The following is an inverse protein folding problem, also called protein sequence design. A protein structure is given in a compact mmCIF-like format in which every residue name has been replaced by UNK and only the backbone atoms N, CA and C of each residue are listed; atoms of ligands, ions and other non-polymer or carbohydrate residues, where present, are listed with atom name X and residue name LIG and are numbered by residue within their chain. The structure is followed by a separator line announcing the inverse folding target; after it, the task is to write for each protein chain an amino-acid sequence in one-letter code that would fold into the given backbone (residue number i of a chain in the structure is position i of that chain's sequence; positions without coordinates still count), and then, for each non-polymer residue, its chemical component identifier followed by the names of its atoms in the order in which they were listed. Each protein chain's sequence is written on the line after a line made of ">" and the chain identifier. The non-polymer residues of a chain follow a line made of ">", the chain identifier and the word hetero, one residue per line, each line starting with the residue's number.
data_IF_706206473511
#
_entry.id   IF_706206473511
#
_cell.length_a   1.000
_cell.length_b   1.000
_cell.length_c   1.000
_cell.angle_alpha   90.00
_cell.angle_beta   90.00
_cell.angle_gamma   90.00
#
_symmetry.space_group_name_H-M   'P 1'
#
loop_
_entity.id
_entity.type
_entity.pdbx_description
1 polymer ?
#
# COMPACT_ATOMS: atom_id res chain seq x y z
N UNK A 1 -24.38 21.04 14.68
CA UNK A 1 -22.98 20.97 13.71
C UNK A 1 -23.27 20.33 12.53
N UNK A 2 -23.27 21.05 11.61
CA UNK A 2 -23.57 20.03 10.45
C UNK A 2 -21.67 19.35 9.76
N UNK A 3 -21.79 18.13 10.38
CA UNK A 3 -20.52 17.75 9.85
C UNK A 3 -19.88 17.63 8.64
N UNK A 4 -19.18 18.64 8.41
CA UNK A 4 -18.82 18.62 6.81
C UNK A 4 -17.87 18.13 6.72
N UNK A 5 -17.91 16.72 6.16
CA UNK A 5 -16.95 16.10 5.62
C UNK A 5 -15.98 16.61 4.47
N UNK A 6 -14.96 17.03 4.66
CA UNK A 6 -13.89 17.16 3.55
C UNK A 6 -12.41 16.62 3.49
N UNK A 7 -11.69 16.41 2.35
CA UNK A 7 -10.67 15.51 2.30
C UNK A 7 -9.58 16.39 1.90
N UNK A 8 -8.52 17.26 2.77
CA UNK A 8 -7.41 18.01 2.57
C UNK A 8 -6.08 17.24 2.29
N UNK A 9 -5.13 17.62 1.07
CA UNK A 9 -3.69 16.57 0.79
C UNK A 9 -2.91 17.46 1.00
N UNK A 10 -2.02 17.22 2.24
CA UNK A 10 -0.85 18.45 2.44
C UNK A 10 0.67 17.28 1.83
N UNK A 11 1.23 18.12 0.86
CA UNK A 11 2.86 17.48 1.12
C UNK A 11 3.32 17.53 2.49
N UNK A 12 5.22 16.89 2.02
CA UNK A 12 5.51 16.31 3.12
C UNK A 12 5.81 17.06 3.79
N UNK A 13 6.81 18.23 4.26
CA UNK A 13 7.13 19.39 4.57
C UNK A 13 5.43 19.88 6.03
N UNK A 14 4.51 20.27 5.18
CA UNK A 14 3.58 20.04 5.21
C UNK A 14 2.82 19.53 6.63
N UNK A 15 2.94 17.91 6.57
CA UNK A 15 2.08 16.67 7.22
C UNK A 15 3.40 17.10 8.65
N UNK A 16 4.83 16.88 8.40
CA UNK A 16 5.73 16.98 9.71
C UNK A 16 5.11 18.14 10.65
N UNK A 17 4.95 19.28 10.03
CA UNK A 17 4.50 20.34 10.23
C UNK A 17 3.21 20.07 11.04
N UNK A 18 2.43 19.53 10.90
CA UNK A 18 0.59 19.42 10.94
C UNK A 18 1.25 18.27 12.62
N UNK A 19 2.17 17.11 12.36
CA UNK A 19 2.32 16.42 13.39
C UNK A 19 2.79 17.12 14.57
N UNK A 20 3.89 17.76 14.38
CA UNK A 20 4.55 18.05 15.51
C UNK A 20 3.61 19.26 16.14
N UNK A 21 2.41 20.37 15.81
CA UNK A 21 1.75 21.06 16.03
C UNK A 21 0.62 19.78 16.94
N UNK A 22 0.26 18.49 16.61
CA UNK A 22 -0.81 18.13 17.34
C UNK A 22 0.02 17.76 18.64
N UNK A 23 1.55 17.27 18.30
CA UNK A 23 2.12 16.88 19.34
C UNK A 23 1.98 17.54 20.49
N UNK A 24 2.31 18.88 20.22
CA UNK A 24 2.58 19.91 21.35
C UNK A 24 1.05 20.65 21.49
N UNK A 25 0.35 20.67 21.06
CA UNK A 25 -1.25 20.95 21.65
C UNK A 25 -1.54 20.48 22.40
N UNK A 26 -2.07 20.45 23.66
CA UNK A 26 -2.86 19.68 24.81
C UNK A 26 -4.28 18.89 23.82
N UNK A 27 -4.28 18.93 22.70
CA UNK A 27 -5.41 17.81 22.15
C UNK A 27 -5.41 16.46 22.25
N UNK A 28 -6.64 15.96 22.89
CA UNK A 28 -6.45 14.20 22.68
C UNK A 28 -6.38 13.52 21.55
N UNK A 29 -5.24 12.86 21.44
CA UNK A 29 -5.01 12.21 19.75
C UNK A 29 -4.95 10.78 19.96
N UNK A 30 -5.28 9.64 19.14
CA UNK A 30 -4.65 8.54 18.80
C UNK A 30 -3.87 8.18 17.59
N UNK A 31 -2.95 7.09 17.89
CA UNK A 31 -2.08 6.67 16.27
C UNK A 31 -2.78 5.78 16.12
N UNK A 32 -3.08 5.18 15.41
CA UNK A 32 -3.18 3.59 14.77
C UNK A 32 -2.19 3.18 13.73
N UNK A 33 -1.02 2.86 14.43
CA UNK A 33 -0.01 2.09 13.67
C UNK A 33 -0.12 1.23 12.48
N UNK A 34 -1.30 0.28 12.34
CA UNK A 34 -1.55 -0.82 11.54
C UNK A 34 -1.86 0.01 10.28
N UNK A 35 -2.56 0.92 10.37
CA UNK A 35 -3.05 2.32 9.09
C UNK A 35 -2.25 3.80 8.63
N UNK A 36 -1.07 3.36 9.88
CA UNK A 36 -0.69 4.61 9.59
C UNK A 36 -1.31 6.04 9.92
N UNK A 37 -2.43 5.80 11.07
CA UNK A 37 -3.27 7.05 10.67
C UNK A 37 -3.25 7.93 12.18
N UNK A 38 -3.04 9.01 12.60
CA UNK A 38 -3.57 9.47 13.10
C UNK A 38 -4.78 10.17 13.56
N UNK A 39 -5.71 10.38 14.69
CA UNK A 39 -7.14 10.17 14.73
C UNK A 39 -6.77 11.48 15.92
N UNK A 40 -7.34 12.47 16.10
CA UNK A 40 -7.51 14.20 16.73
C UNK A 40 -8.62 14.13 16.69
N UNK A 41 -9.09 13.80 18.32
CA UNK A 41 -10.44 14.36 19.48
C UNK A 41 -10.88 16.16 19.40
N UNK A 42 -11.99 16.17 18.91
CA UNK A 42 -13.01 17.25 19.68
C UNK A 42 -14.45 17.26 20.44
N UNK A 43 -13.82 17.32 21.91
CA UNK A 43 -14.99 17.05 23.08
C UNK A 43 -15.77 15.68 22.68
N UNK A 44 -14.91 14.61 22.99
CA UNK A 44 -14.88 13.14 22.82
C UNK A 44 -15.66 12.93 21.50
N UNK A 45 -15.34 13.79 20.32
CA UNK A 45 -15.54 12.83 19.02
C UNK A 45 -14.58 12.89 18.32
N UNK A 46 -14.28 11.86 17.18
CA UNK A 46 -13.41 12.17 16.05
C UNK A 46 -13.96 13.86 15.48
N UNK A 47 -12.41 14.24 15.67
CA UNK A 47 -12.58 16.00 14.61
C UNK A 47 -11.89 16.07 13.32
N UNK A 48 -10.61 15.08 13.68
CA UNK A 48 -9.95 14.47 12.49
C UNK A 48 -9.37 13.60 12.18
N UNK A 49 -9.34 12.54 10.98
CA UNK A 49 -8.40 11.21 10.41
C UNK A 49 -7.57 11.89 9.40
N UNK A 50 -5.95 11.36 10.06
CA UNK A 50 -4.91 11.66 9.38
C UNK A 50 -3.76 10.75 8.72
N UNK A 51 -3.87 10.25 7.57
CA UNK A 51 -3.57 9.19 6.90
C UNK A 51 -1.84 9.59 6.72
N UNK A 52 -0.72 9.17 7.23
CA UNK A 52 0.29 9.53 7.10
C UNK A 52 0.83 9.12 5.70
N UNK A 53 1.27 9.65 4.72
CA UNK A 53 2.41 8.97 3.73
C UNK A 53 3.44 8.78 3.54
N UNK A 54 3.96 8.90 4.44
CA UNK A 54 5.82 8.91 4.87
C UNK A 54 6.01 8.07 6.62
N UNK A 55 4.91 7.11 6.90
CA UNK A 55 4.75 6.58 7.85
C UNK A 55 5.38 5.57 7.65
N UNK A 56 7.02 4.72 8.51
CA UNK A 56 7.99 3.99 8.45
C UNK A 56 6.94 2.83 9.18
N UNK A 57 7.60 1.65 8.84
CA UNK A 57 7.22 0.37 9.92
C UNK A 57 7.08 0.79 11.78
N UNK A 58 6.58 1.09 12.59
CA UNK A 58 6.62 1.17 13.96
C UNK A 58 7.57 0.60 14.17
N UNK A 59 8.33 0.85 15.03
CA UNK A 59 9.42 -0.04 15.86
C UNK A 59 8.45 -0.82 16.83
N UNK A 60 8.42 -1.86 17.14
CA UNK A 60 7.62 -2.81 18.21
C UNK A 60 8.18 -2.57 19.72
N UNK A 61 8.80 -1.51 20.03
CA UNK A 61 8.75 -0.98 21.33
C UNK A 61 9.03 0.87 21.47
N UNK A 62 8.78 1.68 20.35
CA UNK A 62 8.69 3.26 20.53
C UNK A 62 7.27 3.34 20.80
N UNK A 63 7.63 4.61 22.35
CA UNK A 63 6.40 5.42 22.18
C UNK A 63 5.58 5.78 20.82
N UNK A 64 4.69 6.13 20.33
CA UNK A 64 3.45 6.63 19.71
C UNK A 64 4.63 7.79 19.13
N UNK A 65 4.69 8.60 20.33
CA UNK A 65 4.82 10.18 20.23
C UNK A 65 6.19 10.54 19.27
N UNK A 66 7.14 9.03 20.45
CA UNK A 66 8.65 9.55 20.04
C UNK A 66 8.19 8.80 18.23
N UNK A 67 7.95 7.74 17.90
CA UNK A 67 8.04 7.80 16.37
C UNK A 67 7.66 8.38 15.67
N UNK A 68 5.92 9.46 15.80
CA UNK A 68 5.69 10.42 15.28
C UNK A 68 7.28 11.64 15.07
N UNK A 69 7.73 11.73 16.24
CA UNK A 69 9.07 12.80 16.13
C UNK A 69 9.77 11.97 15.10
N UNK A 70 10.02 11.00 15.05
CA UNK A 70 11.20 10.22 14.08
C UNK A 70 10.79 10.56 12.42
N UNK A 71 9.57 10.19 12.27
CA UNK A 71 9.48 9.78 11.15
C UNK A 71 10.63 11.44 10.21
N UNK A 72 10.66 10.84 8.74
CA UNK A 72 12.33 11.05 8.00
C UNK A 72 11.87 12.18 7.55
N UNK A 73 13.03 13.28 6.95
CA UNK A 73 12.45 14.50 6.42
C UNK A 73 12.36 14.53 5.02
N UNK A 74 12.73 13.74 4.73
CA UNK A 74 12.77 13.18 3.14
C UNK A 74 11.95 11.65 2.90
N UNK A 75 11.03 11.94 1.73
CA UNK A 75 10.40 10.79 1.26
C UNK A 75 11.35 9.26 1.16
N UNK A 76 10.65 8.57 1.97
CA UNK A 76 11.54 7.14 1.82
C UNK A 76 12.09 6.57 0.63
N UNK A 77 13.00 5.56 0.20
CA UNK A 77 13.06 4.86 -1.09
C UNK A 77 12.27 3.85 -0.84
N UNK A 78 11.22 3.43 -1.43
CA UNK A 78 10.09 2.63 -1.53
C UNK A 78 9.84 1.37 -2.76
N UNK A 79 9.27 0.75 -2.90
CA UNK A 79 8.41 -0.44 -3.82
C UNK A 79 7.46 -0.15 -3.85
N UNK A 80 6.59 -0.35 -4.86
CA UNK A 80 5.36 -0.53 -5.54
C UNK A 80 5.14 -1.79 -5.98
N UNK A 81 4.14 -2.35 -5.53
CA UNK A 81 3.52 -3.56 -6.31
C UNK A 81 2.09 -3.92 -5.84
N UNK A 82 1.51 -3.51 -7.22
CA UNK A 82 0.08 -3.58 -7.76
C UNK A 82 -0.27 -4.82 -8.33
N UNK A 83 -1.02 -5.78 -7.95
CA UNK A 83 -1.43 -7.13 -8.31
C UNK A 83 -2.87 -7.38 -9.00
N UNK A 84 -3.54 -7.61 -9.60
CA UNK A 84 -4.99 -8.26 -9.45
C UNK A 84 -4.90 -9.77 -10.28
N UNK A 85 -6.08 -10.09 -10.74
CA UNK A 85 -6.08 -11.52 -11.76
C UNK A 85 -5.85 -10.85 -12.94
N UNK A 86 -4.49 -11.53 -13.42
CA UNK A 86 -3.92 -10.97 -14.94
C UNK A 86 -3.05 -9.66 -15.04
N UNK A 87 -3.45 -9.31 -14.28
CA UNK A 87 -2.27 -8.05 -14.40
C UNK A 87 -1.16 -7.64 -12.83
N UNK A 88 -0.03 -7.02 -13.18
CA UNK A 88 0.22 -7.09 -12.23
C UNK A 88 1.37 -5.41 -12.47
N UNK A 89 1.66 -4.48 -11.60
CA UNK A 89 2.82 -3.26 -12.23
C UNK A 89 3.27 -3.21 -11.06
N UNK A 90 5.04 -2.87 -10.51
CA UNK A 90 5.99 -2.83 -10.33
C UNK A 90 6.54 -1.42 -10.23
N UNK A 91 7.32 -0.94 -9.40
CA UNK A 91 8.19 -0.08 -9.43
C UNK A 91 8.83 0.28 -8.22
N UNK A 92 10.54 0.52 -8.57
CA UNK A 92 11.13 0.86 -7.57
C UNK A 92 11.51 2.58 -7.58
N UNK A 93 11.36 3.17 -6.22
CA UNK A 93 11.43 4.20 -6.53
C UNK A 93 12.61 4.91 -5.33
N UNK A 94 13.55 6.06 -6.00
CA UNK A 94 14.46 6.28 -5.41
C UNK A 94 14.86 7.89 -5.66
N UNK A 95 14.61 8.72 -4.24
CA UNK A 95 14.77 10.13 -4.11
C UNK A 95 13.46 10.70 -5.26
N UNK A 96 12.30 9.70 -4.67
CA UNK A 96 10.79 10.35 -5.45
C UNK A 96 11.16 10.22 -6.53
N UNK A 97 11.52 9.44 -7.13
CA UNK A 97 11.80 9.55 -8.76
C UNK A 97 11.47 8.12 -8.87
N UNK A 98 10.88 7.45 -10.11
CA UNK A 98 10.56 6.00 -10.72
C UNK A 98 11.69 5.75 -11.23
N UNK A 99 12.69 4.93 -10.81
CA UNK A 99 14.38 3.99 -11.41
C UNK A 99 14.04 3.20 -12.34
N UNK A 100 12.87 2.46 -11.91
CA UNK A 100 12.64 1.15 -12.33
C UNK A 100 10.83 1.04 -12.73
N UNK A 101 10.55 0.59 -13.71
CA UNK A 101 8.90 0.07 -13.62
C UNK A 101 8.87 -1.25 -14.33
N UNK A 102 7.69 -2.14 -14.64
CA UNK A 102 7.52 -2.99 -14.96
C UNK A 102 5.99 -3.13 -15.02
N UNK A 103 5.42 -3.08 -15.95
CA UNK A 103 3.96 -3.99 -16.59
C UNK A 103 4.05 -5.29 -16.70
N UNK A 104 3.13 -6.86 -16.14
CA UNK A 104 3.19 -7.69 -16.78
C UNK A 104 1.43 -8.01 -16.85
N UNK A 105 1.27 -8.96 -17.63
CA UNK A 105 -0.03 -9.08 -17.95
C UNK A 105 -0.24 -10.65 -18.37
N UNK A 106 -1.05 -11.48 -17.68
CA UNK A 106 -1.37 -12.73 -17.55
C UNK A 106 -3.17 -12.73 -17.95
N UNK A 107 -2.95 -13.92 -19.19
CA UNK A 107 -4.45 -14.19 -19.51
C UNK A 107 -4.82 -15.26 -18.48
N UNK A 108 -5.71 -14.69 -17.29
CA UNK A 108 -6.10 -15.73 -16.43
C UNK A 108 -7.58 -16.03 -16.04
N UNK A 109 -8.37 -14.67 -16.70
CA UNK A 109 -9.59 -14.81 -16.73
C UNK A 109 -10.52 -15.81 -17.80
N UNK A 110 -11.50 -16.30 -17.65
CA UNK A 110 -12.78 -16.84 -18.82
C UNK A 110 -13.66 -15.51 -18.72
N UNK A 111 -13.93 -15.25 -19.84
CA UNK A 111 -14.62 -14.28 -20.20
C UNK A 111 -15.95 -14.00 -19.57
N UNK A 112 -16.63 -15.48 -18.47
CA UNK A 112 -18.12 -15.19 -18.37
C UNK A 112 -18.30 -16.09 -16.81
N UNK A 113 -17.14 -16.20 -15.75
CA UNK A 113 -17.73 -16.46 -14.98
C UNK A 113 -16.00 -16.09 -13.71
N UNK A 114 -16.97 -15.00 -13.16
CA UNK A 114 -16.08 -14.14 -11.83
C UNK A 114 -15.65 -15.29 -10.30
N UNK A 115 -15.32 -16.71 -10.68
CA UNK A 115 -15.09 -17.15 -9.62
C UNK A 115 -13.38 -17.45 -9.69
N UNK A 116 -12.50 -17.48 -8.93
CA UNK A 116 -10.99 -17.16 -8.91
C UNK A 116 -11.07 -19.19 -8.73
N UNK A 117 -10.17 -19.34 -10.10
CA UNK A 117 -10.18 -20.95 -10.72
C UNK A 117 -9.07 -21.64 -9.79
N UNK A 118 -8.39 -20.83 -8.95
CA UNK A 118 -6.61 -21.45 -7.81
C UNK A 118 -7.55 -22.21 -7.23
N UNK A 119 -8.70 -22.11 -6.74
CA UNK A 119 -9.26 -23.09 -5.42
C UNK A 119 -10.67 -24.24 -6.13
N UNK A 120 -10.38 -23.71 -6.89
CA UNK A 120 -11.64 -25.25 -8.05
C UNK A 120 -10.94 -26.28 -8.35
N UNK A 121 -9.74 -26.23 -8.28
CA UNK A 121 -9.43 -27.64 -9.18
C UNK A 121 -8.30 -28.66 -8.18
N UNK A 122 -8.05 -28.44 -7.36
CA UNK A 122 -7.34 -29.65 -6.31
C UNK A 122 -8.22 -30.51 -6.06
N UNK A 123 -10.07 -30.64 -6.27
CA UNK A 123 -10.89 -31.32 -5.69
C UNK A 123 -11.24 -32.40 -6.92
N UNK A 124 -11.03 -32.01 -8.01
CA UNK A 124 -11.85 -32.74 -8.84
C UNK A 124 -10.65 -33.66 -9.98
N UNK A 125 -10.40 -34.75 -10.04
CA UNK A 125 -10.01 -35.55 -11.00
C UNK A 125 -10.00 -35.16 -12.65
N UNK A 126 -8.94 -35.13 -13.62
CA UNK A 126 -8.51 -34.77 -14.62
C UNK A 126 -9.26 -34.12 -15.66
N UNK A 127 -8.50 -32.82 -14.89
CA UNK A 127 -8.32 -31.41 -15.54
C UNK A 127 -7.86 -31.52 -17.39
N UNK A 128 -9.32 -31.27 -18.01
CA UNK A 128 -9.11 -30.72 -19.47
C UNK A 128 -7.76 -29.82 -19.90
N UNK A 129 -7.22 -30.06 -21.19
CA UNK A 129 -5.80 -29.56 -21.54
C UNK A 129 -5.76 -27.96 -20.90
N UNK A 130 -6.84 -27.18 -21.46
CA UNK A 130 -7.49 -25.62 -21.62
C UNK A 130 -7.38 -25.07 -20.02
N UNK A 131 -7.34 -25.92 -19.09
CA UNK A 131 -7.60 -25.73 -17.65
C UNK A 131 -6.31 -25.90 -17.36
N UNK A 132 -5.30 -27.11 -17.73
CA UNK A 132 -3.93 -27.40 -17.73
C UNK A 132 -3.48 -25.56 -17.96
N UNK A 133 -3.20 -25.20 -18.73
CA UNK A 133 -2.28 -24.15 -19.62
C UNK A 133 -3.18 -22.91 -18.65
N UNK A 134 -4.51 -22.94 -18.52
CA UNK A 134 -5.11 -21.56 -17.54
C UNK A 134 -3.94 -21.70 -16.23
N UNK A 135 -4.11 -22.74 -15.37
CA UNK A 135 -2.95 -22.95 -14.19
C UNK A 135 -1.75 -22.65 -14.31
N UNK A 136 -1.22 -23.15 -15.32
CA UNK A 136 -0.02 -23.09 -15.62
C UNK A 136 0.78 -21.83 -16.04
N UNK A 137 -0.55 -20.84 -16.82
CA UNK A 137 -0.22 -19.64 -16.67
C UNK A 137 -0.29 -18.31 -15.96
N UNK A 138 -1.12 -19.25 -14.80
CA UNK A 138 -1.38 -18.49 -13.81
C UNK A 138 0.05 -18.52 -12.50
N UNK A 139 0.63 -19.56 -12.64
CA UNK A 139 1.82 -19.95 -11.75
C UNK A 139 3.13 -19.47 -12.36
N UNK A 140 3.17 -18.99 -13.82
CA UNK A 140 4.05 -18.61 -14.51
C UNK A 140 4.00 -17.02 -14.25
N UNK A 141 2.81 -16.70 -14.24
CA UNK A 141 2.51 -14.98 -13.75
C UNK A 141 3.07 -14.30 -12.22
N UNK A 142 2.90 -15.51 -11.27
CA UNK A 142 3.86 -15.36 -9.84
C UNK A 142 5.24 -14.72 -9.91
N UNK A 143 5.78 -16.13 -10.81
CA UNK A 143 7.03 -16.39 -11.28
C UNK A 143 7.63 -15.08 -11.80
N UNK A 144 7.11 -14.85 -13.17
CA UNK A 144 7.66 -13.72 -13.49
C UNK A 144 7.95 -12.37 -12.73
N UNK A 145 6.62 -12.31 -11.60
CA UNK A 145 7.14 -11.12 -10.98
C UNK A 145 8.01 -11.66 -10.09
N UNK A 146 8.16 -12.27 -9.23
CA UNK A 146 9.23 -13.13 -8.52
C UNK A 146 10.86 -12.64 -9.12
N UNK A 147 10.61 -13.51 -10.35
CA UNK A 147 11.47 -13.16 -10.70
C UNK A 147 12.61 -11.55 -11.46
N UNK A 148 11.22 -11.11 -11.86
CA UNK A 148 11.52 -9.32 -11.76
C UNK A 148 12.10 -9.03 -11.11
N UNK A 149 11.28 -8.82 -9.47
CA UNK A 149 11.84 -8.37 -8.35
C UNK A 149 12.98 -8.70 -8.00
N UNK A 150 13.50 -10.13 -7.96
CA UNK A 150 15.50 -10.55 -8.26
C UNK A 150 16.13 -10.01 -9.24
N UNK A 151 15.62 -9.76 -10.32
CA UNK A 151 16.21 -8.99 -11.23
C UNK A 151 16.53 -7.50 -11.29
N UNK A 152 15.73 -7.05 -10.00
CA UNK A 152 16.08 -5.80 -9.81
C UNK A 152 16.86 -5.33 -8.66
N UNK A 153 17.33 -6.79 -8.00
CA UNK A 153 18.28 -6.82 -6.54
C UNK A 153 17.20 -6.97 -5.62
N UNK A 154 15.71 -6.94 -5.45
CA UNK A 154 14.69 -6.83 -4.48
C UNK A 154 14.52 -5.80 -4.03
N UNK A 155 13.45 -5.62 -3.21
CA UNK A 155 13.03 -4.39 -2.32
C UNK A 155 14.30 -4.19 -1.45
N UNK A 156 14.97 -4.66 -1.45
CA UNK A 156 16.79 -4.78 -0.28
C UNK A 156 16.62 -3.06 -0.14
N UNK A 157 16.85 -2.23 -0.50
CA UNK A 157 17.03 -0.81 -0.52
C UNK A 157 15.96 0.19 -0.17
N UNK A 158 14.72 -0.99 -0.21
CA UNK A 158 13.30 -0.18 0.36
C UNK A 158 13.32 -0.22 1.56
N UNK A 159 12.99 1.15 1.98
CA UNK A 159 12.24 1.07 3.44
C UNK A 159 10.78 0.85 3.79
N UNK A 160 10.18 0.79 2.43
CA UNK A 160 8.91 0.02 2.23
C UNK A 160 8.52 -0.29 1.13
N UNK A 161 7.82 -1.15 1.35
CA UNK A 161 7.07 -2.25 0.18
C UNK A 161 5.89 -1.89 0.38
N UNK A 162 5.32 -0.78 -0.39
CA UNK A 162 3.93 -0.56 -0.58
C UNK A 162 3.29 -1.00 -1.58
N UNK A 163 2.30 -2.15 -1.50
CA UNK A 163 1.47 -2.85 -2.08
C UNK A 163 0.13 -2.85 -2.22
N UNK A 164 -0.82 -3.70 -3.12
CA UNK A 164 -2.16 -3.52 -3.26
C UNK A 164 -2.46 -4.35 -3.97
N UNK A 165 -3.18 -5.31 -3.07
CA UNK A 165 -3.22 -6.94 -4.28
C UNK A 165 -4.40 -7.81 -3.04
N UNK A 166 -5.03 -8.80 -4.16
CA UNK A 166 -6.52 -9.24 -3.53
C UNK A 166 -5.82 -10.07 -2.74
N UNK A 167 -6.80 -10.40 -1.55
CA UNK A 167 -6.65 -11.33 -0.36
C UNK A 167 -6.47 -12.84 -0.62
N UNK A 168 -7.21 -12.72 -1.89
CA UNK A 168 -6.94 -14.15 -3.03
C UNK A 168 -5.56 -14.64 -3.10
N UNK A 169 -5.40 -13.51 -4.22
CA UNK A 169 -4.21 -13.43 -5.11
C UNK A 169 -2.43 -13.72 -4.43
N UNK A 170 -2.49 -12.68 -3.45
CA UNK A 170 -1.41 -12.43 -2.19
C UNK A 170 -0.94 -13.63 -1.83
N UNK A 171 -1.51 -14.90 -1.06
CA UNK A 171 -0.72 -15.88 -0.70
C UNK A 171 0.46 -16.96 -1.91
N UNK A 172 0.11 -16.63 -3.46
CA UNK A 172 0.42 -17.21 -4.61
C UNK A 172 1.00 -16.58 -4.72
N UNK A 173 2.08 -15.21 -4.57
CA UNK A 173 3.54 -14.94 -4.71
C UNK A 173 4.03 -15.50 -4.11
N UNK A 174 3.80 -15.61 -2.78
CA UNK A 174 5.03 -16.66 -1.61
C UNK A 174 4.83 -18.05 -1.73
N UNK A 175 3.76 -18.43 -2.78
CA UNK A 175 3.71 -20.00 -3.36
C UNK A 175 4.11 -20.31 -3.99
N UNK A 176 5.06 -19.83 -5.41
CA UNK A 176 5.44 -19.83 -6.29
C UNK A 176 6.93 -20.38 -6.24
N UNK A 177 7.23 -20.87 -6.90
CA UNK A 177 8.61 -21.80 -7.41
C UNK A 177 9.54 -21.29 -7.47
N UNK A 178 9.65 -19.94 -8.29
CA UNK A 178 10.82 -18.69 -7.75
C UNK A 178 9.70 -17.90 -6.36
N UNK A 179 10.67 -17.97 -5.49
CA UNK A 179 10.88 -17.42 -4.12
C UNK A 179 10.58 -15.76 -4.27
N UNK A 180 9.88 -15.28 -3.70
CA UNK A 180 9.92 -14.03 -3.41
C UNK A 180 11.10 -13.77 -2.58
N UNK A 181 11.51 -11.93 -3.08
CA UNK A 181 12.72 -11.54 -2.33
C UNK A 181 12.24 -10.82 -1.11
N UNK A 182 11.11 -11.12 -0.54
CA UNK A 182 10.37 -10.44 0.84
C UNK A 182 9.56 -11.32 1.13
N UNK A 183 9.08 -11.34 2.54
CA UNK A 183 8.47 -12.16 3.12
C UNK A 183 7.30 -11.76 3.61
N UNK A 184 5.75 -12.87 3.49
CA UNK A 184 4.90 -12.17 3.25
C UNK A 184 4.27 -11.44 4.88
N UNK A 185 5.24 -11.41 5.72
CA UNK A 185 5.26 -10.45 6.92
C UNK A 185 6.17 -9.61 7.18
N UNK A 186 6.70 -9.38 5.79
CA UNK A 186 7.89 -7.89 6.49
C UNK A 186 6.99 -6.87 6.86
N UNK A 187 7.69 -6.37 7.64
CA UNK A 187 7.45 -5.18 8.64
C UNK A 187 7.39 -3.83 7.79
N UNK A 188 7.78 -4.22 6.22
CA UNK A 188 7.96 -2.89 5.60
C UNK A 188 7.04 -2.62 4.51
N UNK A 189 6.10 -4.13 4.71
CA UNK A 189 4.59 -4.21 3.78
C UNK A 189 3.96 -3.16 4.19
N UNK A 190 3.55 -2.56 3.16
CA UNK A 190 2.52 -1.29 3.43
C UNK A 190 1.00 -1.38 2.25
N UNK A 191 -0.07 -1.32 3.24
CA UNK A 191 -0.76 -2.16 2.26
C UNK A 191 -1.48 -0.46 1.76
N UNK A 192 -1.62 -0.19 0.60
CA UNK A 192 -2.03 1.31 -0.30
C UNK A 192 -3.89 1.14 0.20
N UNK A 193 -4.15 2.26 1.04
CA UNK A 193 -5.20 2.53 1.38
C UNK A 193 -5.98 3.01 0.17
N UNK A 194 -5.91 2.85 -1.10
CA UNK A 194 -6.68 3.38 -2.57
C UNK A 194 -7.24 2.81 -3.00
N UNK A 195 -8.19 3.06 -3.83
CA UNK A 195 -9.03 2.46 -4.66
C UNK A 195 -8.36 2.17 -5.99
N UNK A 196 -7.55 1.31 -6.59
CA UNK A 196 -6.69 1.14 -7.72
C UNK A 196 -7.26 0.55 -8.87
N UNK A 197 -7.24 1.01 -10.09
CA UNK A 197 -7.70 0.99 -11.09
C UNK A 197 -6.56 -0.83 -11.63
N UNK A 198 -7.02 -1.35 -12.84
CA UNK A 198 -5.61 -2.46 -13.42
C UNK A 198 -4.82 -1.72 -13.56
N UNK A 199 -3.90 -2.95 -12.83
CA UNK A 199 -2.26 -2.64 -12.71
C UNK A 199 -2.01 -2.07 -14.06
N UNK A 200 -1.30 -1.13 -14.33
CA UNK A 200 -0.78 -0.16 -15.36
C UNK A 200 0.03 1.08 -14.80
N UNK A 201 1.30 1.19 -15.72
CA UNK A 201 1.70 2.31 -15.85
C UNK A 201 1.49 3.96 -15.04
N UNK A 202 0.19 3.88 -15.79
CA UNK A 202 -0.70 5.21 -15.27
C UNK A 202 -0.81 4.85 -14.01
N UNK A 203 -1.62 3.79 -13.66
CA UNK A 203 -1.94 3.31 -12.49
C UNK A 203 -1.05 3.80 -11.15
N UNK A 204 0.43 3.18 -11.89
CA UNK A 204 1.86 3.48 -11.04
C UNK A 204 1.66 5.03 -10.32
N UNK A 205 1.90 5.79 -11.78
CA UNK A 205 2.26 6.96 -11.71
C UNK A 205 0.81 7.94 -10.80
N UNK A 206 0.08 7.32 -11.07
CA UNK A 206 -1.27 7.49 -9.52
C UNK A 206 -0.89 7.13 -8.52
N UNK A 207 -1.10 6.21 -7.79
CA UNK A 207 -0.30 5.69 -6.77
C UNK A 207 0.68 6.34 -6.36
N UNK A 208 1.54 6.34 -6.93
CA UNK A 208 2.73 6.96 -6.38
C UNK A 208 2.62 8.59 -6.33
N UNK A 209 2.29 9.26 -6.81
CA UNK A 209 1.15 10.54 -6.56
C UNK A 209 0.59 10.82 -5.06
N UNK A 210 -0.49 9.72 -5.23
CA UNK A 210 -0.98 9.45 -3.66
C UNK A 210 -0.56 8.99 -3.04
N UNK A 211 0.51 8.55 -2.72
CA UNK A 211 1.57 7.68 -1.38
C UNK A 211 2.39 9.06 -1.25
N UNK A 212 2.64 9.84 -2.04
CA UNK A 212 3.24 11.06 -1.44
C UNK A 212 2.88 11.78 -0.62
N UNK A 213 1.54 12.29 -1.04
CA UNK A 213 0.57 13.01 -0.20
C UNK A 213 -0.07 12.70 1.17
N UNK A 214 -0.03 13.35 2.49
CA UNK A 214 -0.85 12.89 3.46
C UNK A 214 -2.26 12.90 3.47
N UNK A 215 -3.49 12.52 3.76
CA UNK A 215 -4.96 12.80 3.46
C UNK A 215 -5.05 13.17 4.62
N UNK A 216 -6.25 13.82 4.85
CA UNK A 216 -7.22 14.32 5.86
C UNK A 216 -8.85 14.07 5.80
N UNK A 217 -8.91 13.55 6.68
CA UNK A 217 -10.70 13.67 6.30
C UNK A 217 -10.86 14.42 7.45
N UNK A 218 -11.69 15.96 7.06
CA UNK A 218 -11.69 16.66 8.85
C UNK A 218 -13.52 16.42 8.94
N UNK A 219 -13.70 16.86 10.16
CA UNK A 219 -14.83 16.44 10.49
C UNK A 219 -15.38 17.68 11.35
N UNK A 220 -14.40 18.29 12.09
CA UNK A 220 -14.72 19.63 12.59
C UNK A 220 -13.83 20.25 12.10
N UNK A 221 -14.17 21.38 11.45
CA UNK A 221 -13.42 22.21 10.65
C UNK A 221 -12.91 23.53 11.60
N UNK A 222 -13.40 23.65 12.41
CA UNK A 222 -13.10 24.61 13.82
C UNK A 222 -11.39 24.10 14.44
N UNK A 223 -11.60 22.78 14.82
CA UNK A 223 -10.32 21.98 15.05
C UNK A 223 -9.35 22.09 14.25
N UNK A 224 -10.13 21.91 12.73
CA UNK A 224 -8.93 21.68 11.84
C UNK A 224 -7.98 23.90 11.49
N UNK A 225 -8.86 24.30 11.44
CA UNK A 225 -8.44 25.73 11.34
C UNK A 225 -7.46 26.12 12.71
N UNK A 226 -7.79 25.90 13.37
CA UNK A 226 -6.79 25.56 15.14
C UNK A 226 -4.93 24.99 14.72
N UNK A 227 -5.33 23.56 14.13
CA UNK A 227 -3.78 22.95 14.17
C UNK A 227 -2.94 23.46 12.34
N UNK A 228 -4.22 23.85 11.37
CA UNK A 228 -3.46 24.21 10.18
C UNK A 228 -2.41 25.85 10.01
#
# INVERSE_FOLDING_TARGET
>A
MTVIKFTDSLDYSAQRALVKRILETDMKWEFEAKRLKIRVFSEAKTGLDIWLSQALPVPGNMPDKDYLLSLPELQPNHFILLMESGAAALAQIKNNEIIRHKVIKAYMNRKKQGKSQLNYLKTKGKSRAGSRLRIRKSIEFFEEINQKIIDWGGPEDAERICYKASIQLWPYLFKSDIAASFEKDDPRLIKIPLNTKSPSYNELIRVHKYIQYCHIDVYDEDLYKRIK
#
